data_IF_350753279552
#
_entry.id   IF_350753279552
#
_cell.length_a   1.000
_cell.length_b   1.000
_cell.length_c   1.000
_cell.angle_alpha   90.00
_cell.angle_beta   90.00
_cell.angle_gamma   90.00
#
_symmetry.space_group_name_H-M   'P 1'
#
loop_
_entity.id
_entity.type
_entity.pdbx_description
1 polymer ?
#
# COMPACT_ATOMS: atom_id res chain seq x y z
N UNK A 1 -28.91 -39.26 -8.19
CA UNK A 1 -29.19 -38.29 -7.22
C UNK A 1 -27.99 -37.35 -7.65
N UNK A 2 -27.96 -36.08 -7.27
CA UNK A 2 -26.92 -34.89 -7.48
C UNK A 2 -26.80 -33.76 -6.65
N UNK A 3 -25.65 -34.18 -6.27
CA UNK A 3 -25.19 -32.63 -4.84
C UNK A 3 -25.18 -31.23 -5.86
N UNK A 4 -25.85 -30.45 -5.53
CA UNK A 4 -25.39 -28.97 -6.05
C UNK A 4 -24.44 -28.28 -4.85
N UNK A 5 -23.66 -27.64 -5.14
CA UNK A 5 -22.23 -26.88 -3.89
C UNK A 5 -22.75 -25.36 -4.30
N UNK A 6 -23.66 -24.91 -4.29
CA UNK A 6 -23.01 -23.37 -4.35
C UNK A 6 -21.91 -22.86 -3.08
N UNK A 7 -21.54 -21.56 -3.47
CA UNK A 7 -20.53 -20.23 -2.87
C UNK A 7 -21.30 -20.16 -1.77
N UNK A 8 -21.09 -20.44 -0.50
CA UNK A 8 -21.26 -19.91 0.69
C UNK A 8 -21.32 -18.32 0.88
N UNK A 9 -20.47 -17.33 0.02
CA UNK A 9 -20.68 -16.15 -0.24
C UNK A 9 -21.53 -15.91 -0.90
N UNK A 10 -22.09 -16.03 -2.35
CA UNK A 10 -22.67 -16.23 -2.99
C UNK A 10 -23.30 -17.20 -3.51
N UNK A 11 -24.88 -18.10 -2.80
CA UNK A 11 -25.79 -18.72 -2.36
C UNK A 11 -26.80 -18.58 -3.55
N UNK A 12 -26.75 -17.58 -4.18
CA UNK A 12 -27.66 -17.29 -5.39
C UNK A 12 -27.18 -17.47 -6.56
N UNK A 13 -25.94 -17.80 -6.82
CA UNK A 13 -25.01 -18.10 -7.59
C UNK A 13 -25.00 -19.31 -8.16
N UNK A 14 -25.56 -19.63 -9.04
CA UNK A 14 -26.10 -21.71 -9.21
C UNK A 14 -25.26 -21.83 -10.44
N UNK A 15 -24.46 -23.06 -10.51
CA UNK A 15 -23.60 -23.59 -11.75
C UNK A 15 -24.65 -23.57 -12.83
N UNK A 16 -24.73 -23.02 -14.14
CA UNK A 16 -26.00 -22.96 -15.25
C UNK A 16 -26.46 -24.66 -15.91
N UNK A 17 -25.51 -25.33 -15.29
CA UNK A 17 -25.94 -27.03 -15.37
C UNK A 17 -26.74 -27.38 -14.35
N UNK A 18 -26.96 -26.88 -13.62
CA UNK A 18 -27.70 -26.66 -12.10
C UNK A 18 -29.34 -26.51 -12.39
N UNK A 19 -29.28 -25.23 -13.16
CA UNK A 19 -30.24 -24.66 -13.46
C UNK A 19 -32.06 -25.28 -13.64
N UNK A 20 -31.85 -26.62 -14.14
CA UNK A 20 -32.85 -27.10 -15.08
C UNK A 20 -33.48 -28.43 -13.32
N UNK A 21 -32.61 -28.20 -12.20
CA UNK A 21 -32.76 -29.52 -11.64
C UNK A 21 -33.00 -28.27 -10.73
N UNK A 22 -33.39 -27.01 -10.11
CA UNK A 22 -33.72 -26.37 -8.94
C UNK A 22 -35.48 -26.32 -9.18
N UNK A 23 -35.60 -26.53 -10.16
CA UNK A 23 -37.23 -26.47 -10.47
C UNK A 23 -38.17 -27.60 -10.32
N UNK A 24 -37.32 -28.86 -9.78
CA UNK A 24 -37.94 -30.09 -9.87
C UNK A 24 -37.53 -30.58 -7.85
N UNK A 25 -37.67 -31.85 -7.54
CA UNK A 25 -37.86 -32.24 -6.09
C UNK A 25 -36.43 -31.93 -5.73
N UNK A 26 -36.37 -31.38 -4.79
CA UNK A 26 -34.79 -31.13 -4.25
C UNK A 26 -34.77 -30.72 -2.58
N UNK A 27 -34.33 -31.35 -1.65
CA UNK A 27 -33.50 -30.98 -0.52
C UNK A 27 -32.68 -29.64 -0.14
N UNK A 28 -32.32 -29.24 0.99
CA UNK A 28 -31.41 -28.50 1.13
C UNK A 28 -31.22 -28.35 2.67
N UNK A 29 -29.31 -27.99 2.96
CA UNK A 29 -29.00 -28.02 3.93
C UNK A 29 -29.17 -26.53 4.83
N UNK A 30 -29.69 -26.96 6.06
CA UNK A 30 -29.88 -25.94 7.04
C UNK A 30 -29.05 -24.20 7.03
N UNK A 31 -27.74 -24.80 6.74
CA UNK A 31 -27.08 -23.36 6.66
C UNK A 31 -27.45 -22.73 5.19
N UNK A 32 -28.09 -22.64 4.62
CA UNK A 32 -29.16 -22.11 3.19
C UNK A 32 -29.51 -20.71 3.98
N UNK A 33 -29.02 -19.59 3.19
CA UNK A 33 -30.13 -18.07 3.69
C UNK A 33 -31.11 -18.31 3.29
N UNK A 34 -31.98 -18.08 4.21
CA UNK A 34 -33.86 -18.43 4.14
C UNK A 34 -34.82 -18.19 2.74
N UNK A 35 -34.04 -16.23 1.77
CA UNK A 35 -34.60 -16.25 0.57
C UNK A 35 -34.13 -17.66 -0.60
N UNK A 36 -32.88 -18.36 -0.23
CA UNK A 36 -32.42 -19.41 -1.48
C UNK A 36 -33.94 -20.34 -1.61
N UNK A 37 -34.49 -21.48 -0.43
CA UNK A 37 -34.80 -22.10 -0.44
C UNK A 37 -36.63 -21.24 -0.53
N UNK A 38 -36.99 -19.98 0.04
CA UNK A 38 -37.76 -19.78 -0.27
C UNK A 38 -38.51 -19.43 -2.10
N UNK A 39 -37.02 -18.83 -2.75
CA UNK A 39 -37.52 -18.85 -4.28
C UNK A 39 -37.02 -20.06 -5.17
N UNK A 40 -37.66 -21.40 -4.13
CA UNK A 40 -37.52 -22.83 -4.46
C UNK A 40 -38.93 -23.27 -4.46
N UNK A 41 -39.78 -23.35 -5.21
CA UNK A 41 -40.96 -23.82 -5.17
C UNK A 41 -41.25 -25.20 -4.34
N UNK A 42 -40.49 -26.07 -4.72
CA UNK A 42 -40.13 -27.37 -4.25
C UNK A 42 -39.12 -28.09 -3.25
N UNK A 43 -38.47 -26.68 -3.01
CA UNK A 43 -37.36 -27.14 -1.94
C UNK A 43 -37.90 -27.54 -0.41
N UNK A 44 -37.45 -28.34 -0.06
CA UNK A 44 -37.58 -28.67 1.65
C UNK A 44 -36.41 -28.76 2.48
N UNK A 45 -36.49 -28.73 3.45
CA UNK A 45 -35.81 -29.32 4.66
C UNK A 45 -34.92 -30.33 4.79
N UNK A 46 -33.42 -31.13 4.20
CA UNK A 46 -32.78 -32.24 4.68
C UNK A 46 -33.05 -33.09 5.62
N UNK A 47 -33.90 -33.02 6.81
CA UNK A 47 -34.32 -33.92 7.80
C UNK A 47 -35.78 -33.62 7.64
N UNK A 48 -36.36 -33.53 6.50
CA UNK A 48 -37.85 -33.62 6.01
C UNK A 48 -38.20 -34.18 5.40
N UNK A 49 -39.31 -35.73 5.30
CA UNK A 49 -39.57 -36.24 4.42
C UNK A 49 -38.70 -37.74 3.68
N UNK A 50 -38.55 -37.93 2.70
CA UNK A 50 -38.13 -38.91 1.98
C UNK A 50 -36.59 -38.22 0.97
N UNK A 51 -35.74 -38.47 0.84
CA UNK A 51 -34.39 -38.49 0.12
C UNK A 51 -35.12 -37.76 -1.08
N UNK A 52 -34.59 -36.47 -1.59
CA UNK A 52 -34.96 -35.57 -2.60
C UNK A 52 -33.68 -36.02 -3.79
N UNK A 53 -34.13 -36.07 -5.47
CA UNK A 53 -33.18 -36.72 -6.48
C UNK A 53 -31.90 -35.46 -6.07
N UNK A 54 -31.96 -34.29 -5.66
CA UNK A 54 -31.24 -33.54 -5.94
C UNK A 54 -30.81 -32.72 -4.18
N UNK A 55 -29.79 -32.85 -3.89
CA UNK A 55 -29.74 -32.25 -2.40
C UNK A 55 -28.81 -30.25 -2.93
N UNK A 56 -29.24 -29.48 -2.12
CA UNK A 56 -28.33 -28.29 -2.49
C UNK A 56 -28.31 -27.79 -1.50
N UNK A 57 -26.37 -27.43 -1.13
CA UNK A 57 -25.94 -27.03 -0.09
C UNK A 57 -24.64 -26.37 -0.16
N UNK A 58 -23.99 -25.15 0.67
CA UNK A 58 -23.12 -24.60 0.06
C UNK A 58 -22.24 -25.25 1.54
N UNK A 59 -22.66 -26.12 2.38
CA UNK A 59 -21.11 -26.50 3.03
C UNK A 59 -20.90 -28.16 2.91
N UNK A 60 -19.64 -27.93 1.55
CA UNK A 60 -19.28 -29.39 1.36
C UNK A 60 -19.08 -29.96 2.98
N UNK A 61 -18.41 -29.53 3.38
CA UNK A 61 -18.40 -30.53 5.31
C UNK A 61 -19.75 -31.10 5.74
N UNK A 62 -20.76 -30.83 5.10
CA UNK A 62 -22.22 -31.25 5.70
C UNK A 62 -22.62 -32.78 5.65
N UNK A 63 -22.50 -33.39 6.54
CA UNK A 63 -22.91 -34.85 7.13
C UNK A 63 -23.36 -35.73 5.60
N UNK A 64 -24.58 -34.90 5.43
CA UNK A 64 -25.93 -35.27 4.00
C UNK A 64 -24.53 -35.34 2.61
N UNK A 65 -24.02 -33.77 2.65
CA UNK A 65 -23.36 -33.72 1.32
C UNK A 65 -22.33 -34.99 1.44
N UNK A 66 -21.29 -35.07 2.34
CA UNK A 66 -20.63 -36.06 2.76
C UNK A 66 -21.45 -37.78 1.91
N UNK A 67 -22.06 -37.70 2.48
CA UNK A 67 -23.01 -39.13 2.68
C UNK A 67 -22.87 -39.13 1.09
N UNK A 68 -23.76 -38.27 0.40
CA UNK A 68 -24.63 -38.52 -1.09
C UNK A 68 -23.05 -38.59 -1.76
N UNK A 69 -22.03 -37.75 -1.78
CA UNK A 69 -20.66 -37.97 -2.68
C UNK A 69 -20.15 -39.62 -2.62
N UNK A 70 -20.25 -39.98 -1.19
CA UNK A 70 -19.12 -41.14 -0.81
C UNK A 70 -20.45 -42.18 -1.65
N UNK A 71 -21.51 -42.09 -1.55
CA UNK A 71 -22.39 -43.23 -2.13
C UNK A 71 -22.20 -43.00 -3.85
N UNK A 72 -21.04 -41.93 -4.85
CA UNK A 72 -21.03 -41.87 -6.05
C UNK A 72 -22.08 -40.83 -6.74
N UNK A 73 -22.41 -40.23 -5.72
CA UNK A 73 -23.84 -38.97 -6.49
C UNK A 73 -22.68 -38.04 -7.64
N UNK A 74 -23.79 -37.35 -8.37
CA UNK A 74 -23.32 -36.10 -8.94
C UNK A 74 -23.10 -34.57 -8.49
N UNK A 75 -21.79 -34.26 -8.68
CA UNK A 75 -21.69 -33.40 -8.27
C UNK A 75 -21.95 -32.18 -8.89
N UNK A 76 -22.39 -31.26 -8.82
CA UNK A 76 -22.29 -29.94 -9.78
C UNK A 76 -22.17 -28.42 -8.53
N UNK A 77 -20.77 -28.11 -8.87
CA UNK A 77 -20.03 -27.45 -7.59
C UNK A 77 -19.83 -25.54 -8.41
N UNK A 78 -19.82 -24.65 -7.97
CA UNK A 78 -19.24 -23.60 -8.45
C UNK A 78 -17.65 -24.12 -8.13
N UNK A 79 -16.68 -23.30 -8.94
CA UNK A 79 -15.41 -23.38 -9.05
C UNK A 79 -14.75 -23.32 -7.50
N UNK A 80 -13.85 -24.20 -7.25
CA UNK A 80 -13.20 -23.71 -5.56
C UNK A 80 -12.59 -22.15 -5.24
N UNK A 81 -12.64 -21.90 -4.44
CA UNK A 81 -12.30 -20.59 -3.96
C UNK A 81 -11.30 -20.51 -4.37
N UNK A 82 -11.10 -19.23 -5.34
CA UNK A 82 -9.61 -18.79 -5.85
C UNK A 82 -8.87 -18.06 -4.77
N UNK A 83 -7.55 -18.17 -4.82
CA UNK A 83 -6.32 -17.98 -4.52
C UNK A 83 -6.48 -16.24 -4.38
N UNK A 84 -6.45 -15.51 -2.60
CA UNK A 84 -6.54 -13.96 -3.10
C UNK A 84 -8.42 -13.50 -3.08
N UNK A 85 -9.60 -14.46 -2.49
CA UNK A 85 -10.72 -14.10 -2.93
C UNK A 85 -11.67 -13.29 -1.45
N UNK A 86 -10.52 -13.54 -0.50
CA UNK A 86 -10.60 -12.60 1.02
C UNK A 86 -10.22 -11.25 0.84
N UNK A 87 -8.99 -10.76 -0.22
CA UNK A 87 -8.89 -9.32 -0.51
C UNK A 87 -10.38 -8.80 -0.76
N UNK A 88 -11.19 -9.43 -1.70
CA UNK A 88 -12.17 -8.77 -2.35
C UNK A 88 -13.67 -8.71 -1.22
N UNK A 89 -12.97 -9.59 -0.11
CA UNK A 89 -14.23 -9.29 1.20
C UNK A 89 -14.10 -8.12 1.66
N UNK A 90 -12.25 -7.76 1.94
CA UNK A 90 -11.57 -6.76 2.69
C UNK A 90 -12.12 -5.37 2.15
N UNK A 91 -12.05 -5.45 0.91
CA UNK A 91 -12.15 -4.19 0.22
C UNK A 91 -13.61 -3.65 0.51
N UNK A 92 -14.56 -4.59 0.10
CA UNK A 92 -15.85 -4.49 0.54
C UNK A 92 -16.54 -4.17 1.98
N UNK A 93 -15.79 -4.28 2.94
CA UNK A 93 -15.62 -3.92 4.46
C UNK A 93 -15.03 -3.04 4.25
N UNK A 94 -14.04 -2.22 3.89
CA UNK A 94 -13.61 -1.16 3.74
C UNK A 94 -14.10 0.13 3.31
N UNK A 95 -15.17 -0.26 2.04
CA UNK A 95 -16.03 0.68 1.23
C UNK A 95 -17.15 0.88 2.71
N UNK A 96 -17.50 -0.23 3.17
CA UNK A 96 -18.76 0.58 4.29
C UNK A 96 -18.12 0.79 4.90
N UNK A 97 -17.20 0.30 6.54
CA UNK A 97 -16.19 1.31 7.04
C UNK A 97 -15.80 3.02 6.55
N UNK A 98 -15.54 3.14 5.46
CA UNK A 98 -15.58 4.57 5.04
C UNK A 98 -16.43 5.39 5.09
N UNK A 99 -17.25 4.63 4.00
CA UNK A 99 -18.88 5.22 3.85
C UNK A 99 -19.69 5.24 5.27
N UNK A 100 -19.67 4.54 6.27
CA UNK A 100 -20.51 4.37 7.67
C UNK A 100 -19.60 4.67 8.85
N UNK A 101 -18.32 4.64 9.12
CA UNK A 101 -17.70 4.72 9.98
C UNK A 101 -17.47 6.11 10.60
N UNK A 102 -17.33 6.07 11.45
CA UNK A 102 -17.12 7.48 12.32
C UNK A 102 -15.66 7.73 11.85
N UNK A 103 -14.54 6.69 12.08
CA UNK A 103 -13.32 7.21 12.28
C UNK A 103 -12.75 7.37 11.05
N UNK A 104 -13.21 6.03 10.32
CA UNK A 104 -12.59 5.83 9.29
C UNK A 104 -13.17 6.98 7.90
N UNK A 105 -14.17 7.59 8.17
CA UNK A 105 -14.09 8.46 7.02
C UNK A 105 -14.18 9.58 7.80
N UNK A 106 -13.53 10.30 8.64
CA UNK A 106 -13.01 11.09 8.58
C UNK A 106 -10.94 10.69 7.96
N UNK A 107 -10.81 10.10 7.77
CA UNK A 107 -9.29 9.51 7.49
C UNK A 107 -9.10 10.64 6.21
N UNK A 108 -7.81 10.85 6.30
CA UNK A 108 -6.91 11.42 5.20
C UNK A 108 -5.49 10.47 5.25
N UNK A 109 -4.85 10.76 3.79
CA UNK A 109 -3.89 9.93 3.36
C UNK A 109 -2.63 11.01 4.06
N UNK A 110 -3.12 12.04 5.13
CA UNK A 110 -1.77 12.75 5.85
C UNK A 110 -2.04 12.06 7.13
N UNK A 111 -3.05 12.17 7.50
CA UNK A 111 -3.51 11.51 9.02
C UNK A 111 -2.98 9.75 9.40
N UNK A 112 -2.96 9.24 8.18
CA UNK A 112 -2.82 7.56 7.94
C UNK A 112 -1.48 7.35 7.72
N UNK A 113 -0.75 8.50 7.46
CA UNK A 113 0.95 8.12 7.60
C UNK A 113 1.62 7.69 9.02
N UNK A 114 1.18 8.15 9.89
CA UNK A 114 1.67 7.84 11.63
C UNK A 114 1.57 5.97 11.56
N UNK A 115 0.32 5.74 11.17
CA UNK A 115 -0.10 4.55 11.54
C UNK A 115 0.83 3.60 10.21
N UNK A 116 0.24 3.92 9.09
CA UNK A 116 1.55 3.70 8.31
C UNK A 116 3.45 3.27 8.28
N UNK A 117 3.35 3.94 9.17
CA UNK A 117 5.09 4.01 10.10
C UNK A 117 5.02 3.09 11.27
N UNK A 118 4.23 3.11 11.64
CA UNK A 118 3.65 2.13 13.18
C UNK A 118 3.89 0.91 12.48
N UNK A 119 3.07 0.54 11.57
CA UNK A 119 2.39 -0.89 11.00
C UNK A 119 4.07 -1.71 10.55
N UNK A 120 4.88 -0.72 9.72
CA UNK A 120 6.09 -1.09 9.06
C UNK A 120 6.88 -1.54 10.29
N UNK A 121 7.33 -0.79 11.17
CA UNK A 121 8.24 -1.64 12.27
C UNK A 121 7.30 -2.86 12.98
N UNK A 122 6.86 -2.38 13.81
CA UNK A 122 5.93 -3.78 13.91
C UNK A 122 5.90 -5.29 13.02
N UNK A 123 5.37 -4.91 11.36
CA UNK A 123 6.30 -5.97 11.16
C UNK A 123 7.43 -6.46 11.14
N UNK A 124 8.10 -5.47 10.83
CA UNK A 124 9.92 -5.85 11.05
C UNK A 124 10.35 -6.43 12.34
N UNK A 125 9.53 -6.29 13.29
CA UNK A 125 9.96 -6.97 14.84
C UNK A 125 8.85 -8.40 15.37
N UNK A 126 8.08 -8.60 13.75
CA UNK A 126 7.37 -9.98 13.57
C UNK A 126 8.26 -10.49 12.70
N UNK A 127 8.22 -10.26 11.55
CA UNK A 127 9.90 -10.69 11.13
C UNK A 127 11.11 -11.32 11.57
N UNK A 128 11.64 -10.46 12.56
CA UNK A 128 12.69 -10.76 13.43
C UNK A 128 11.88 -12.00 14.65
N UNK A 129 11.13 -11.55 15.22
CA UNK A 129 10.82 -12.72 15.98
C UNK A 129 10.35 -14.45 15.35
N UNK A 130 9.93 -14.64 14.52
CA UNK A 130 9.59 -15.58 13.39
C UNK A 130 8.27 -16.33 14.02
N UNK A 131 8.14 -15.15 14.44
CA UNK A 131 6.15 -15.85 15.09
C UNK A 131 5.63 -15.61 13.38
N UNK A 132 4.75 -16.80 13.10
CA UNK A 132 3.86 -16.44 12.07
C UNK A 132 2.69 -16.23 12.07
N UNK A 133 2.01 -15.88 13.26
CA UNK A 133 0.65 -15.65 13.48
C UNK A 133 0.68 -14.18 13.58
N UNK A 134 1.44 -13.81 14.74
CA UNK A 134 2.37 -12.12 14.36
C UNK A 134 2.40 -11.74 13.07
N UNK A 135 3.33 -12.13 12.26
CA UNK A 135 3.57 -11.52 10.87
C UNK A 135 2.71 -11.78 10.15
N UNK A 136 1.41 -12.73 10.01
CA UNK A 136 0.28 -12.53 9.51
C UNK A 136 -0.82 -11.18 9.80
N UNK A 137 -0.72 -11.03 11.24
CA UNK A 137 -1.74 -9.76 11.87
C UNK A 137 -0.89 -8.49 10.71
N UNK A 138 0.29 -8.27 11.26
CA UNK A 138 1.28 -7.04 11.17
C UNK A 138 0.91 -6.71 9.42
N UNK A 139 1.07 -8.09 8.23
CA UNK A 139 0.80 -8.28 7.48
C UNK A 139 -0.20 -7.55 6.57
N UNK A 140 -1.38 -7.79 7.89
CA UNK A 140 -3.34 -7.38 7.48
C UNK A 140 -2.78 -6.03 7.83
N UNK A 141 -2.38 -5.61 8.60
CA UNK A 141 -2.59 -4.15 8.96
C UNK A 141 -1.50 -3.33 7.76
N UNK A 142 -0.72 -3.53 7.46
CA UNK A 142 -0.21 -3.02 6.16
C UNK A 142 -1.07 -3.13 5.33
N UNK A 143 -1.89 -4.46 4.93
CA UNK A 143 -2.51 -4.28 3.66
C UNK A 143 -4.01 -3.53 4.19
N UNK A 144 -4.50 -3.46 4.97
CA UNK A 144 -5.33 -2.34 5.81
C UNK A 144 -5.00 -0.78 5.35
N UNK A 145 -3.28 -0.51 5.32
CA UNK A 145 -3.04 1.10 5.04
C UNK A 145 -3.07 1.06 3.74
N UNK A 146 -3.06 -0.10 3.29
CA UNK A 146 -3.01 -0.21 1.10
C UNK A 146 -4.39 -0.33 1.24
N UNK A 147 -5.55 -0.75 1.57
CA UNK A 147 -6.85 -0.46 1.12
C UNK A 147 -7.69 0.82 1.83
N UNK A 148 -7.27 1.72 2.65
CA UNK A 148 -7.71 2.60 3.28
C UNK A 148 -6.49 3.95 2.59
N UNK A 149 -5.63 4.15 1.69
CA UNK A 149 -5.51 4.73 0.75
C UNK A 149 -6.04 4.92 -0.53
N UNK A 150 -5.98 3.27 -1.27
CA UNK A 150 -7.02 3.13 -2.35
C UNK A 150 -8.71 3.73 -2.06
N UNK A 151 -8.91 3.29 -1.29
CA UNK A 151 -10.36 3.70 -0.94
C UNK A 151 -10.74 5.27 -0.84
N UNK A 152 -9.91 6.18 -0.48
CA UNK A 152 -9.37 7.30 -0.38
C UNK A 152 -9.33 8.10 -1.39
N UNK A 153 -8.75 7.30 -2.38
CA UNK A 153 -8.49 8.04 -3.61
C UNK A 153 -9.55 7.94 -4.28
N UNK A 154 -9.83 7.43 -4.39
CA UNK A 154 -11.14 6.89 -5.26
C UNK A 154 -12.37 8.05 -4.98
N UNK A 155 -12.42 8.64 -3.85
CA UNK A 155 -13.06 9.89 -3.84
C UNK A 155 -12.22 11.48 -3.95
N UNK A 156 -11.42 11.75 -4.38
CA UNK A 156 -10.16 12.19 -5.22
C UNK A 156 -11.28 13.19 -6.68
N UNK A 157 -10.94 14.28 -6.70
CA UNK A 157 -11.53 14.76 -7.31
C UNK A 157 -10.31 15.17 -8.88
N UNK A 158 -9.45 14.97 -8.23
CA UNK A 158 -8.51 14.50 -9.57
C UNK A 158 -7.44 13.03 -9.57
N UNK A 159 -7.81 12.57 -10.68
CA UNK A 159 -7.01 11.38 -10.94
C UNK A 159 -7.22 10.66 -10.09
N UNK A 160 -8.38 10.04 -9.53
CA UNK A 160 -9.19 9.09 -8.75
C UNK A 160 -8.48 8.09 -9.16
N UNK A 161 -8.47 6.94 -8.77
CA UNK A 161 -7.91 5.71 -8.56
C UNK A 161 -8.04 4.49 -7.32
N UNK A 162 -8.31 3.13 -7.92
CA UNK A 162 -9.41 2.23 -6.63
C UNK A 162 -8.57 1.51 -6.47
N UNK A 163 -8.79 0.72 -5.33
CA UNK A 163 -8.00 -0.75 -4.97
C UNK A 163 -7.10 -1.59 -6.52
N UNK A 164 -8.23 -1.58 -6.88
CA UNK A 164 -7.98 -2.41 -8.77
C UNK A 164 -7.08 -1.91 -9.90
N UNK A 165 -7.11 -0.25 -9.91
CA UNK A 165 -5.85 0.52 -10.22
C UNK A 165 -4.47 0.46 -9.89
N UNK A 166 -4.29 -0.17 -8.27
CA UNK A 166 -3.54 -0.34 -7.49
C UNK A 166 -3.17 -1.92 -7.87
N UNK A 167 -3.92 -3.00 -8.05
CA UNK A 167 -3.12 -4.41 -7.85
C UNK A 167 -2.67 -3.71 -9.82
N UNK A 168 -3.47 -3.29 -10.46
CA UNK A 168 -3.04 -3.14 -12.09
C UNK A 168 -1.84 -2.69 -12.47
N UNK A 169 -1.54 -1.72 -11.69
CA UNK A 169 -0.06 -1.05 -11.86
C UNK A 169 0.88 -2.11 -10.92
N UNK A 170 0.66 -2.50 -9.97
CA UNK A 170 1.67 -3.66 -9.66
C UNK A 170 1.62 -4.96 -10.12
N UNK A 171 0.92 -5.18 -11.04
CA UNK A 171 0.76 -6.52 -12.04
C UNK A 171 1.69 -6.47 -13.35
N UNK A 172 1.39 -4.69 -13.64
CA UNK A 172 1.69 -4.34 -14.82
C UNK A 172 3.44 -3.77 -14.68
N UNK A 173 3.83 -3.92 -13.45
CA UNK A 173 5.07 -3.77 -13.09
C UNK A 173 5.59 -5.07 -12.80
N UNK A 174 5.17 -5.44 -12.54
CA UNK A 174 5.99 -7.44 -12.06
C UNK A 174 6.04 -8.05 -13.63
N UNK A 175 5.46 -7.78 -14.14
CA UNK A 175 4.73 -8.42 -15.97
C UNK A 175 6.29 -7.71 -16.28
N UNK A 176 6.25 -6.49 -16.37
CA UNK A 176 7.47 -5.77 -17.14
C UNK A 176 8.84 -6.30 -16.90
N UNK A 177 8.84 -6.67 -15.22
CA UNK A 177 10.26 -6.76 -14.58
C UNK A 177 10.55 -8.05 -14.61
N UNK A 178 10.06 -8.92 -14.72
CA UNK A 178 10.45 -10.59 -14.71
C UNK A 178 9.69 -11.18 -15.82
N UNK A 179 9.67 -10.38 -17.18
CA UNK A 179 9.04 -11.52 -18.35
C UNK A 179 9.65 -12.96 -18.64
N UNK A 180 10.71 -13.62 -18.40
CA UNK A 180 11.47 -14.57 -18.26
C UNK A 180 10.67 -15.35 -17.39
N UNK A 181 10.89 -14.77 -16.23
CA UNK A 181 10.46 -16.13 -15.35
C UNK A 181 9.01 -16.16 -15.05
N UNK A 182 8.33 -14.91 -15.65
CA UNK A 182 6.53 -15.61 -16.09
C UNK A 182 6.34 -16.48 -17.77
N UNK A 183 7.12 -16.19 -18.29
CA UNK A 183 7.21 -16.93 -19.47
C UNK A 183 7.70 -18.98 -19.17
N UNK A 184 8.03 -19.18 -18.23
CA UNK A 184 8.50 -20.26 -17.42
C UNK A 184 9.80 -20.54 -18.01
N UNK A 185 10.94 -18.85 -18.66
CA UNK A 185 12.84 -19.34 -19.00
C UNK A 185 13.33 -19.69 -18.06
N UNK A 186 14.15 -20.75 -18.25
CA UNK A 186 15.43 -20.41 -17.06
C UNK A 186 15.98 -19.61 -17.10
N UNK A 187 16.10 -19.11 -15.84
CA UNK A 187 17.03 -17.37 -16.00
C UNK A 187 18.32 -17.77 -14.72
N UNK A 188 19.37 -16.90 -14.58
CA UNK A 188 20.00 -17.17 -12.81
C UNK A 188 19.95 -15.92 -11.97
N UNK A 189 20.51 -16.26 -11.32
CA UNK A 189 19.60 -14.95 -9.92
C UNK A 189 20.53 -13.76 -11.04
N UNK A 190 21.88 -13.93 -11.39
CA UNK A 190 22.91 -13.12 -11.59
C UNK A 190 21.86 -12.19 -12.92
N UNK A 191 21.55 -12.68 -13.77
CA UNK A 191 20.75 -12.24 -15.09
C UNK A 191 19.58 -11.99 -14.85
N UNK A 192 18.62 -12.13 -13.79
CA UNK A 192 17.09 -11.71 -13.26
C UNK A 192 17.25 -10.58 -12.69
N UNK A 193 18.63 -9.81 -12.02
CA UNK A 193 18.80 -9.12 -11.02
C UNK A 193 19.02 -8.11 -12.13
N UNK A 194 20.14 -7.70 -13.25
CA UNK A 194 20.56 -6.98 -13.98
C UNK A 194 19.76 -6.66 -15.02
N UNK A 195 18.48 -7.78 -15.10
CA UNK A 195 17.31 -7.07 -16.32
C UNK A 195 16.06 -6.65 -15.52
N UNK A 196 16.60 -7.29 -14.18
CA UNK A 196 15.45 -6.29 -12.85
C UNK A 196 15.60 -4.88 -12.97
N UNK A 197 16.95 -4.23 -12.53
CA UNK A 197 17.47 -3.33 -12.43
C UNK A 197 17.52 -2.43 -13.65
N UNK A 198 18.02 -3.11 -15.21
CA UNK A 198 17.89 -2.30 -16.59
C UNK A 198 16.63 -1.97 -16.01
N UNK A 199 15.45 -2.52 -16.27
CA UNK A 199 13.70 -2.42 -16.84
C UNK A 199 13.88 -1.38 -15.88
N UNK A 200 13.89 -0.97 -14.38
CA UNK A 200 13.74 -0.61 -13.82
C UNK A 200 14.13 1.19 -13.96
N UNK A 201 15.74 1.07 -15.07
CA UNK A 201 15.89 2.33 -15.23
C UNK A 201 15.36 2.70 -16.49
N UNK A 202 15.23 1.98 -17.45
CA UNK A 202 14.60 2.19 -18.75
C UNK A 202 12.74 3.11 -18.46
N UNK A 203 12.25 2.70 -17.12
CA UNK A 203 11.20 3.20 -16.64
C UNK A 203 11.10 4.74 -16.07
N UNK A 204 12.30 4.84 -15.92
CA UNK A 204 12.84 6.00 -15.27
C UNK A 204 13.49 7.18 -15.90
N UNK A 205 13.76 6.55 -17.17
CA UNK A 205 14.28 7.63 -18.04
C UNK A 205 13.95 8.54 -18.22
N UNK A 206 12.78 9.01 -17.91
CA UNK A 206 12.11 10.35 -18.22
C UNK A 206 12.60 11.61 -16.96
N UNK A 207 13.14 11.18 -16.45
CA UNK A 207 14.11 12.02 -15.37
C UNK A 207 14.51 13.53 -15.75
N UNK A 208 14.34 14.43 -15.52
CA UNK A 208 14.88 16.02 -15.34
C UNK A 208 16.14 15.88 -14.35
N UNK A 209 16.04 15.33 -13.38
CA UNK A 209 17.32 15.06 -12.52
C UNK A 209 17.46 13.75 -11.77
N UNK A 210 18.82 13.14 -11.40
CA UNK A 210 18.95 12.03 -10.55
C UNK A 210 18.86 12.08 -9.34
N UNK A 211 18.41 13.08 -8.97
CA UNK A 211 17.48 13.56 -7.63
C UNK A 211 15.84 13.12 -7.45
N UNK A 212 15.54 12.95 -8.55
CA UNK A 212 13.57 12.65 -8.96
C UNK A 212 13.48 11.56 -8.22
N UNK A 213 11.79 11.57 -7.68
CA UNK A 213 11.81 10.07 -7.19
C UNK A 213 12.47 9.68 -6.07
N UNK A 214 13.24 10.73 -5.21
CA UNK A 214 13.64 10.10 -3.77
C UNK A 214 13.15 10.47 -2.35
N UNK A 215 12.56 9.52 -1.97
CA UNK A 215 11.70 9.72 -1.12
C UNK A 215 12.05 10.28 0.20
N UNK A 216 12.24 11.57 0.63
CA UNK A 216 12.79 12.65 1.86
C UNK A 216 12.37 12.14 2.98
N UNK A 217 11.41 10.90 3.21
CA UNK A 217 10.94 10.64 4.67
C UNK A 217 11.55 9.60 5.25
N UNK A 218 12.60 9.26 4.70
CA UNK A 218 12.75 7.65 4.78
C UNK A 218 13.88 8.66 6.25
N UNK A 219 14.62 7.23 6.86
CA UNK A 219 15.73 8.00 8.03
C UNK A 219 16.71 8.41 7.62
N UNK A 220 17.37 9.36 7.87
CA UNK A 220 19.02 10.07 7.13
C UNK A 220 19.78 9.28 7.01
N UNK A 221 20.15 8.27 7.66
CA UNK A 221 20.89 7.09 7.03
C UNK A 221 20.90 6.35 5.44
N UNK A 222 19.47 6.16 5.56
CA UNK A 222 18.96 5.08 4.31
C UNK A 222 18.86 6.35 3.09
N UNK A 223 18.61 7.30 3.37
CA UNK A 223 18.33 8.64 2.36
C UNK A 223 19.84 8.70 2.00
N UNK A 224 20.37 9.02 2.93
CA UNK A 224 22.16 9.34 2.38
C UNK A 224 22.45 8.14 1.44
N UNK A 225 22.48 6.80 2.20
CA UNK A 225 22.99 5.81 1.13
C UNK A 225 21.82 5.81 -0.12
N UNK A 226 20.86 6.14 -0.09
CA UNK A 226 20.07 6.31 -1.51
C UNK A 226 20.71 7.24 -2.69
N UNK A 227 20.87 8.64 -1.83
CA UNK A 227 21.30 9.88 -2.34
C UNK A 227 23.10 9.49 -3.15
N UNK A 228 23.55 9.08 -2.45
CA UNK A 228 25.11 8.60 -2.70
C UNK A 228 25.14 7.77 -4.07
N UNK A 229 24.14 6.26 -3.94
CA UNK A 229 23.82 5.47 -4.86
C UNK A 229 23.28 6.49 -6.07
N UNK A 230 22.80 7.33 -6.00
CA UNK A 230 21.89 8.11 -7.51
C UNK A 230 23.11 9.24 -8.42
N UNK A 231 23.52 9.51 -7.12
CA UNK A 231 24.96 10.63 -7.71
C UNK A 231 26.33 9.49 -8.31
N UNK A 232 26.25 8.46 -7.60
CA UNK A 232 27.85 7.72 -8.27
C UNK A 232 27.18 7.42 -9.40
N UNK A 233 25.91 6.67 -9.62
CA UNK A 233 25.06 5.87 -11.06
C UNK A 233 25.07 7.44 -12.11
N UNK A 234 24.97 8.93 -11.67
CA UNK A 234 24.92 9.61 -12.46
C UNK A 234 26.30 10.59 -12.72
N UNK A 235 27.50 9.59 -12.29
CA UNK A 235 28.50 9.96 -13.05
C UNK A 235 29.12 11.22 -12.05
N UNK A 236 28.79 11.58 -10.79
CA UNK A 236 29.27 12.78 -10.08
C UNK A 236 30.60 11.91 -9.40
N UNK A 237 31.96 12.67 -9.44
CA UNK A 237 32.58 12.45 -8.88
C UNK A 237 32.85 12.16 -7.28
N UNK A 238 33.24 11.08 -6.67
CA UNK A 238 32.97 10.72 -5.16
C UNK A 238 33.81 11.71 -4.62
N UNK A 239 35.00 12.87 -4.51
CA UNK A 239 34.91 13.93 -3.80
C UNK A 239 34.30 15.28 -4.36
N UNK A 240 33.65 15.27 -4.87
CA UNK A 240 32.31 16.08 -4.40
C UNK A 240 31.29 15.35 -3.67
N UNK A 241 31.42 14.76 -2.93
CA UNK A 241 30.35 13.67 -2.12
C UNK A 241 30.91 14.59 -0.22
N UNK A 242 30.45 15.57 -0.30
CA UNK A 242 30.40 15.97 1.53
C UNK A 242 30.72 15.05 2.16
N UNK A 243 31.84 15.25 3.38
CA UNK A 243 32.27 14.24 4.17
C UNK A 243 30.88 13.91 5.23
N UNK A 244 30.06 14.78 5.55
CA UNK A 244 28.85 14.68 6.29
C UNK A 244 28.12 13.72 6.19
N UNK A 245 27.92 13.75 4.62
CA UNK A 245 27.03 11.95 3.87
C UNK A 245 27.21 11.12 4.07
N UNK A 246 28.95 10.81 4.87
CA UNK A 246 30.16 9.84 4.45
C UNK A 246 30.44 9.31 6.03
N UNK A 247 30.20 9.94 6.80
CA UNK A 247 30.74 10.21 8.29
C UNK A 247 29.72 10.41 9.36
N UNK A 248 28.98 9.87 10.26
CA UNK A 248 28.23 10.16 11.04
C UNK A 248 28.58 9.85 12.75
N UNK A 249 28.12 10.99 13.51
CA UNK A 249 28.82 11.33 14.45
C UNK A 249 27.97 11.03 15.68
N UNK A 250 27.69 9.94 16.16
CA UNK A 250 26.42 9.94 17.58
C UNK A 250 27.34 10.20 19.09
N UNK A 251 26.78 11.54 19.42
CA UNK A 251 27.50 12.33 20.49
C UNK A 251 26.20 12.39 21.52
N UNK A 252 25.78 12.38 22.69
CA UNK A 252 25.15 12.66 23.62
C UNK A 252 24.18 14.52 23.12
N UNK A 253 24.96 14.76 22.79
CA UNK A 253 24.44 16.40 22.80
C UNK A 253 24.15 17.20 21.53
N UNK A 254 24.23 15.83 20.03
CA UNK A 254 23.74 16.13 18.80
C UNK A 254 22.64 15.53 18.45
N UNK A 255 22.02 16.00 17.73
CA UNK A 255 20.77 15.58 16.85
C UNK A 255 21.51 14.55 15.30
N UNK A 256 22.06 13.41 15.57
CA UNK A 256 22.63 12.93 14.56
C UNK A 256 21.72 13.02 13.42
N UNK A 257 20.52 11.95 13.19
CA UNK A 257 19.52 12.00 12.70
C UNK A 257 19.01 13.37 12.04
N UNK A 258 18.82 13.83 12.52
CA UNK A 258 18.33 15.70 12.19
C UNK A 258 20.13 16.66 11.12
N UNK A 259 21.01 16.21 11.81
CA UNK A 259 22.01 16.53 11.34
C UNK A 259 22.30 16.42 9.91
N UNK A 260 22.75 15.31 9.55
CA UNK A 260 22.75 14.46 8.55
C UNK A 260 21.37 14.08 7.70
N UNK A 261 20.28 14.33 7.96
CA UNK A 261 18.91 14.59 7.03
C UNK A 261 19.43 16.22 6.58
N UNK A 262 20.08 17.00 7.35
CA UNK A 262 19.96 18.44 7.13
C UNK A 262 21.27 18.43 5.55
N UNK A 263 22.21 17.97 5.96
CA UNK A 263 23.50 17.88 5.21
C UNK A 263 22.63 16.94 3.95
N UNK A 264 22.32 16.21 3.95
CA UNK A 264 21.66 15.33 2.74
C UNK A 264 20.54 15.87 1.89
N UNK A 265 19.97 16.95 2.62
CA UNK A 265 18.93 17.79 1.62
C UNK A 265 19.57 18.99 0.93
N UNK A 266 20.50 19.40 1.76
CA UNK A 266 21.53 20.47 1.04
C UNK A 266 22.05 19.85 0.07
N UNK A 267 22.53 18.67 0.10
CA UNK A 267 23.16 18.29 -0.93
C UNK A 267 22.41 17.89 -1.93
N UNK A 268 21.00 17.30 -1.93
CA UNK A 268 20.44 16.96 -3.16
C UNK A 268 20.04 18.77 -4.14
N UNK A 269 19.67 19.67 -3.05
CA UNK A 269 19.41 20.93 -3.46
C UNK A 269 20.73 21.11 -4.59
N UNK A 270 22.00 21.02 -3.90
CA UNK A 270 23.61 21.24 -4.30
C UNK A 270 23.67 20.65 -5.71
N UNK A 271 23.08 19.45 -5.95
CA UNK A 271 22.65 18.65 -7.23
C UNK A 271 21.90 19.26 -8.46
N UNK A 272 20.68 19.21 -7.97
CA UNK A 272 20.16 19.87 -8.18
C UNK A 272 20.39 21.14 -9.21
N UNK A 273 21.06 22.17 -8.61
CA UNK A 273 21.50 23.40 -8.95
C UNK A 273 22.48 23.27 -9.71
N UNK A 274 23.86 22.01 -10.13
CA UNK A 274 24.49 21.79 -10.80
C UNK A 274 24.15 21.05 -11.88
N UNK A 275 22.84 20.21 -12.09
CA UNK A 275 22.36 19.74 -12.81
C UNK A 275 21.62 20.90 -13.72
N UNK A 276 21.02 21.38 -13.51
CA UNK A 276 19.99 23.24 -13.89
C UNK A 276 21.59 24.37 -14.81
N UNK A 277 22.45 24.23 -14.06
CA UNK A 277 23.50 24.68 -14.77
C UNK A 277 24.08 23.97 -16.01
N UNK A 278 24.48 22.51 -15.65
CA UNK A 278 24.80 21.82 -16.70
C UNK A 278 23.79 22.26 -18.08
N UNK A 279 22.40 21.63 -17.90
CA UNK A 279 21.14 21.69 -18.83
C UNK A 279 21.43 23.49 -19.58
N UNK A 280 21.94 24.09 -18.32
CA UNK A 280 21.49 25.30 -19.30
C UNK A 280 22.63 25.85 -20.04
N UNK A 281 23.87 25.61 -19.79
CA UNK A 281 25.23 25.38 -20.43
C UNK A 281 25.01 24.33 -21.93
N UNK A 282 24.50 23.33 -21.50
CA UNK A 282 24.48 23.04 -22.50
C UNK A 282 23.42 23.12 -23.99
N UNK A 283 22.10 23.93 -23.56
CA UNK A 283 20.96 24.85 -24.28
C UNK A 283 21.88 26.19 -25.11
N UNK A 284 23.20 26.71 -25.01
CA UNK A 284 23.26 27.55 -25.65
C UNK A 284 22.67 28.58 -25.53
N UNK A 285 22.71 30.26 -26.32
CA UNK A 285 22.13 31.40 -25.71
C UNK A 285 20.98 31.71 -26.75
N UNK A 286 20.57 30.57 -27.78
CA UNK A 286 19.73 31.07 -28.96
C UNK A 286 17.84 30.55 -28.72
N UNK A 287 17.53 29.88 -27.82
CA UNK A 287 15.95 29.67 -27.38
C UNK A 287 15.54 30.59 -25.84
N UNK A 288 14.05 31.32 -26.41
CA UNK A 288 13.66 31.66 -25.07
C UNK A 288 13.21 31.03 -24.73
N UNK A 289 13.02 30.95 -23.37
CA UNK A 289 12.03 30.50 -22.29
C UNK A 289 11.32 30.15 -22.21
N UNK A 290 10.39 30.54 -23.17
CA UNK A 290 8.78 30.63 -23.28
C UNK A 290 8.23 29.09 -23.59
N UNK A 291 9.25 28.45 -24.35
CA UNK A 291 8.62 27.24 -25.33
C UNK A 291 9.12 26.28 -24.68
N UNK A 292 8.75 26.02 -23.55
CA UNK A 292 9.36 24.78 -22.84
C UNK A 292 8.62 23.65 -22.51
N UNK A 293 9.81 22.58 -23.32
CA UNK A 293 8.99 21.01 -23.30
C UNK A 293 10.91 20.76 -21.91
N UNK A 294 10.77 20.87 -21.38
CA UNK A 294 12.02 20.44 -20.35
C UNK A 294 12.47 18.81 -20.66
N UNK A 295 13.72 19.07 -21.60
CA UNK A 295 14.16 17.96 -22.13
C UNK A 295 14.88 16.48 -20.98
N UNK A 296 15.05 15.71 -20.75
CA UNK A 296 16.01 15.12 -19.78
C UNK A 296 17.19 15.39 -19.90
N UNK A 297 18.04 15.53 -18.31
CA UNK A 297 19.51 16.05 -18.97
C UNK A 297 20.25 15.10 -19.70
N UNK A 298 20.24 13.32 -19.98
CA UNK A 298 21.02 12.89 -20.39
C UNK A 298 22.31 12.30 -19.16
N UNK A 299 23.52 11.95 -19.49
CA UNK A 299 24.69 11.59 -19.77
C UNK A 299 25.78 12.83 -19.22
N UNK A 300 25.88 12.76 -18.05
CA UNK A 300 26.54 14.36 -17.70
C UNK A 300 28.17 13.46 -17.46
N UNK A 301 29.30 14.19 -17.80
CA UNK A 301 30.77 13.73 -17.73
C UNK A 301 30.99 14.56 -16.61
N UNK A 302 31.54 13.65 -15.67
CA UNK A 302 33.12 14.02 -14.83
C UNK A 302 33.20 15.87 -14.79
N UNK A 303 33.69 15.87 -16.09
CA UNK A 303 34.58 17.39 -16.41
C UNK A 303 33.35 17.95 -16.28
N UNK A 304 32.21 17.99 -17.04
CA UNK A 304 31.16 19.02 -17.01
C UNK A 304 30.39 18.96 -15.33
N UNK A 305 30.25 17.89 -14.18
CA UNK A 305 30.14 18.11 -12.73
C UNK A 305 30.52 19.09 -12.30
N UNK A 306 32.62 19.18 -12.68
CA UNK A 306 33.54 19.69 -12.38
C UNK A 306 33.31 21.24 -12.53
N UNK A 307 32.91 21.58 -14.00
CA UNK A 307 33.04 22.62 -14.13
C UNK A 307 31.58 23.65 -13.92
N UNK A 308 30.45 22.89 -13.24
CA UNK A 308 29.23 23.64 -13.03
C UNK A 308 28.99 23.36 -11.32
N UNK A 309 29.95 22.74 -10.37
CA UNK A 309 29.77 22.31 -9.09
C UNK A 309 30.07 23.84 -8.33
N UNK A 310 29.14 24.07 -7.44
CA UNK A 310 29.19 25.08 -6.59
C UNK A 310 30.75 25.26 -5.90
N UNK A 311 31.45 26.34 -6.16
CA UNK A 311 32.30 26.15 -5.28
C UNK A 311 32.46 26.37 -3.94
N UNK A 312 32.88 26.07 -2.63
CA UNK A 312 32.62 26.14 -1.14
C UNK A 312 32.98 27.33 -0.88
N UNK A 313 31.85 28.51 -0.68
CA UNK A 313 32.36 29.85 -0.37
C UNK A 313 31.86 30.75 -1.19
N UNK A 314 31.12 30.19 -2.72
CA UNK A 314 30.66 31.36 -3.18
C UNK A 314 28.41 31.05 -2.77
N UNK A 315 27.99 31.73 -1.99
CA UNK A 315 27.00 32.33 -1.50
C UNK A 315 27.05 33.35 -2.99
N UNK A 316 26.31 33.43 -3.85
CA UNK A 316 25.43 34.12 -4.79
C UNK A 316 24.43 34.88 -3.70
N UNK A 317 24.51 35.85 -3.24
CA UNK A 317 23.40 36.60 -2.61
C UNK A 317 21.77 35.91 -3.15
N UNK A 318 20.91 35.03 -2.46
CA UNK A 318 19.38 34.86 -2.59
C UNK A 318 19.06 36.72 -2.86
N UNK A 319 18.63 36.99 -4.00
CA UNK A 319 18.22 38.04 -4.47
C UNK A 319 16.70 37.81 -3.65
N UNK A 320 15.92 39.08 -2.91
CA UNK A 320 14.90 38.82 -2.28
C UNK A 320 13.77 37.82 -2.22
N UNK A 321 13.54 36.60 -2.21
CA UNK A 321 12.68 36.04 -2.23
C UNK A 321 11.56 36.80 -0.81
N UNK A 322 10.48 37.51 -1.11
CA UNK A 322 9.26 38.07 0.10
C UNK A 322 9.49 37.20 1.34
N UNK A 323 9.61 37.27 2.09
CA UNK A 323 10.10 36.53 3.61
C UNK A 323 8.31 35.86 3.49
N UNK A 324 8.06 34.34 4.23
CA UNK A 324 6.74 33.97 4.29
C UNK A 324 6.89 34.43 5.54
N UNK A 325 5.48 35.27 5.66
CA UNK A 325 5.12 35.72 6.96
C UNK A 325 5.73 34.61 8.58
N UNK A 326 6.65 34.91 9.12
CA UNK A 326 6.54 34.35 10.33
C UNK A 326 5.10 34.50 11.14
N UNK A 327 4.55 33.25 10.90
CA UNK A 327 3.14 33.30 12.24
C UNK A 327 3.97 33.23 12.98
N UNK A 328 4.12 34.03 14.04
CA UNK A 328 4.54 34.23 15.54
C UNK A 328 2.91 33.84 16.09
N UNK A 329 3.06 32.60 16.48
CA UNK A 329 2.39 31.64 18.17
C UNK A 329 2.86 32.59 19.26
N UNK A 330 2.42 33.61 18.85
CA UNK A 330 1.97 34.34 20.81
C UNK A 330 2.16 33.14 21.95
N UNK A 331 2.84 32.63 22.23
CA UNK A 331 3.15 31.78 23.37
C UNK A 331 3.13 32.35 24.51
N UNK A 332 1.80 33.08 24.69
CA UNK A 332 1.35 33.32 26.31
C UNK A 332 1.42 31.67 26.63
N UNK A 333 2.13 31.32 28.09
CA UNK A 333 2.16 30.94 29.17
C UNK A 333 0.45 30.66 29.43
N UNK A 334 0.15 29.36 29.87
CA UNK A 334 -1.02 29.08 30.12
C UNK A 334 -1.24 28.95 31.76
N UNK A 335 -1.78 30.26 32.27
CA UNK A 335 -1.48 29.74 33.84
C UNK A 335 -2.77 28.64 34.02
N UNK A 336 -2.05 27.69 34.60
CA UNK A 336 -2.39 27.01 35.25
C UNK A 336 -2.73 27.06 36.82
N UNK A 337 -4.04 28.22 36.84
CA UNK A 337 -4.11 28.94 38.21
C UNK A 337 -5.48 29.09 38.46
N UNK A 338 -6.17 27.96 38.63
CA UNK A 338 -7.47 28.03 39.70
C UNK A 338 -8.20 26.60 39.48
N UNK A 339 -8.33 26.02 40.69
CA UNK A 339 -8.72 24.96 41.58
C UNK A 339 -10.31 25.18 41.09
N UNK A 340 -10.89 24.11 40.33
CA UNK A 340 -12.35 24.00 40.50
C UNK A 340 -12.77 22.43 40.85
N UNK A 341 -12.81 22.34 42.24
CA UNK A 341 -13.33 21.31 42.82
C UNK A 341 -14.65 20.70 42.39
N UNK A 342 -14.68 18.98 42.53
CA UNK A 342 -16.10 18.15 42.85
C UNK A 342 -16.69 18.01 41.58
N UNK A 343 -16.75 17.16 40.93
CA UNK A 343 -17.69 16.62 39.82
C UNK A 343 -17.65 15.37 40.32
N UNK A 344 -18.16 14.47 41.23
CA UNK A 344 -18.64 12.82 41.44
C UNK A 344 -19.06 12.21 39.96
N UNK A 345 -17.93 11.63 40.03
CA UNK A 345 -18.16 10.73 38.87
C UNK A 345 -19.26 9.66 39.56
N UNK A 346 -20.56 9.49 39.56
CA UNK A 346 -21.23 8.28 39.84
C UNK A 346 -21.08 6.93 38.55
N UNK A 347 -20.15 6.03 39.44
CA UNK A 347 -19.73 4.64 38.65
C UNK A 347 -21.07 3.74 39.04
N UNK A 348 -22.52 3.91 38.20
CA UNK A 348 -23.22 2.86 38.48
C UNK A 348 -22.99 1.39 37.88
N UNK A 349 -22.06 0.73 38.86
CA UNK A 349 -21.65 -0.88 38.17
C UNK A 349 -23.06 -1.75 38.39
N UNK A 350 -23.67 -2.01 37.92
CA UNK A 350 -24.81 -3.17 37.73
C UNK A 350 -24.35 -4.51 37.82
N UNK A 351 -24.34 -4.77 38.92
CA UNK A 351 -23.64 -6.72 38.69
C UNK A 351 -24.86 -7.01 39.63
N UNK A 352 -25.39 -8.62 39.08
CA UNK A 352 -26.25 -9.25 39.42
C UNK A 352 -26.91 -9.83 40.77
N UNK A 353 -28.24 -9.52 41.16
CA UNK A 353 -29.16 -10.15 42.06
C UNK A 353 -28.74 -11.63 42.90
N UNK A 354 -29.52 -11.31 44.35
CA UNK A 354 -29.13 -12.87 44.71
C UNK A 354 -30.87 -12.18 45.95
N UNK A 355 -31.37 -13.36 45.99
CA UNK A 355 -32.81 -13.27 46.84
C UNK A 355 -32.48 -12.82 48.14
N UNK A 356 -33.34 -12.41 48.71
CA UNK A 356 -34.40 -13.07 50.03
C UNK A 356 -35.43 -11.80 50.46
#
# INVERSE_FOLDING_TARGET
MTVILVDPRRPYLVPVEAVAMLGGDLQYTEEMPIRVPWSLPSARPVYTGVDAPVLLSSDRGHPEVRARLAAGERLIAVPEPQRGERLVDAVAIMDTLRTAGPWESEQTHDSLRRYLLEETYELFDAVRGGNADELREELGDVLLQVLFHARIAEEALHQPFSIDDVADALVRKLGNRVPAVLAGEPITLEDQIAQWEERKTAEKSARMSCMEDIPTGQPALALAQKVIARVVGAGLPTDLIPSELTTVVVAVHNDAENDLRTAVLEFMDTVRRAESAIAASRRGTDLPAELDVAAPLGAVSEEEWRRHWPIPGGREPLDDIPAVPVVVSDDEPLDLGERVDDIELDVGIDEPGADN
#
